data_IF_611773356106
#
_entry.id   IF_611773356106
#
_cell.length_a   1.000
_cell.length_b   1.000
_cell.length_c   1.000
_cell.angle_alpha   90.00
_cell.angle_beta   90.00
_cell.angle_gamma   90.00
#
_symmetry.space_group_name_H-M   'P 1'
#
loop_
_entity.id
_entity.type
_entity.pdbx_description
1 polymer ?
#
# COMPACT_ATOMS: atom_id res chain seq x y z
N UNK A 1 -73.47 -31.17 12.17
CA UNK A 1 -72.75 -32.03 12.40
C UNK A 1 -71.89 -31.37 11.64
N UNK A 2 -70.47 -31.58 12.43
CA UNK A 2 -68.99 -31.29 11.51
C UNK A 2 -68.86 -32.37 11.81
N UNK A 3 -68.39 -32.91 9.95
CA UNK A 3 -67.14 -34.08 10.08
C UNK A 3 -65.89 -33.69 10.73
N UNK A 4 -65.48 -34.23 11.41
CA UNK A 4 -64.10 -34.27 11.52
C UNK A 4 -63.38 -35.19 10.36
N UNK A 5 -62.56 -34.71 9.41
CA UNK A 5 -62.21 -35.13 9.07
C UNK A 5 -60.41 -35.65 9.59
N UNK A 6 -60.82 -37.09 9.95
CA UNK A 6 -58.83 -37.54 10.46
C UNK A 6 -58.10 -37.39 9.62
N UNK A 7 -56.94 -36.79 9.52
CA UNK A 7 -56.09 -36.80 8.68
C UNK A 7 -55.45 -38.01 8.50
N UNK A 8 -55.20 -38.06 7.04
CA UNK A 8 -54.45 -39.95 6.70
C UNK A 8 -53.08 -39.84 7.36
N UNK A 9 -52.73 -40.72 7.81
CA UNK A 9 -51.64 -41.20 8.14
C UNK A 9 -50.40 -40.44 6.62
N UNK A 10 -50.46 -40.80 5.30
CA UNK A 10 -50.38 -40.21 4.13
C UNK A 10 -50.15 -38.90 4.07
N UNK A 11 -51.27 -37.54 4.37
CA UNK A 11 -50.89 -36.61 4.40
C UNK A 11 -50.24 -35.98 5.60
N UNK A 12 -50.27 -36.76 6.60
CA UNK A 12 -49.15 -36.17 7.53
C UNK A 12 -47.46 -36.83 7.01
N UNK A 13 -47.58 -37.68 6.36
CA UNK A 13 -46.16 -38.04 5.75
C UNK A 13 -45.94 -37.09 4.60
N UNK A 14 -46.59 -36.64 4.14
CA UNK A 14 -46.78 -36.23 2.58
C UNK A 14 -46.34 -34.17 3.63
N UNK A 15 -46.62 -34.21 4.42
CA UNK A 15 -46.37 -32.92 4.73
C UNK A 15 -45.04 -32.61 5.67
N UNK A 16 -44.79 -33.45 6.29
CA UNK A 16 -43.32 -33.89 6.69
C UNK A 16 -41.92 -33.54 5.79
N UNK A 17 -42.52 -34.36 4.97
CA UNK A 17 -41.62 -34.70 3.65
C UNK A 17 -41.51 -32.93 3.06
N UNK A 18 -42.61 -32.27 2.43
CA UNK A 18 -42.30 -30.80 1.83
C UNK A 18 -41.59 -30.08 3.00
N UNK A 19 -42.20 -29.92 4.44
CA UNK A 19 -41.48 -29.13 5.71
C UNK A 19 -40.08 -28.94 5.47
N UNK A 20 -39.32 -30.91 5.11
CA UNK A 20 -37.81 -31.18 5.32
C UNK A 20 -37.40 -30.39 3.99
N UNK A 21 -38.07 -30.40 3.05
CA UNK A 21 -37.25 -29.97 1.55
C UNK A 21 -37.36 -28.25 1.70
N UNK A 22 -38.46 -27.93 2.38
CA UNK A 22 -38.47 -26.49 2.77
C UNK A 22 -37.40 -26.24 3.53
N UNK A 23 -36.97 -26.69 4.88
CA UNK A 23 -36.26 -26.06 5.71
C UNK A 23 -34.31 -26.48 4.67
N UNK A 24 -34.63 -27.64 4.55
CA UNK A 24 -32.94 -27.89 3.84
C UNK A 24 -32.90 -26.42 2.49
N UNK A 25 -33.57 -26.32 1.73
CA UNK A 25 -33.59 -25.00 0.90
C UNK A 25 -33.35 -23.63 1.45
N UNK A 26 -33.97 -23.36 2.87
CA UNK A 26 -33.93 -22.51 3.64
C UNK A 26 -32.31 -22.36 4.28
N UNK A 27 -31.70 -23.76 4.94
CA UNK A 27 -30.58 -23.84 5.22
C UNK A 27 -29.30 -23.92 4.27
N UNK A 28 -29.98 -23.92 2.89
CA UNK A 28 -28.99 -23.41 1.94
C UNK A 28 -28.99 -22.45 1.50
N UNK A 29 -29.83 -21.82 1.50
CA UNK A 29 -29.95 -19.92 1.26
C UNK A 29 -29.19 -19.56 2.39
N UNK A 30 -29.42 -19.69 3.76
CA UNK A 30 -28.73 -18.98 4.36
C UNK A 30 -27.21 -18.93 4.79
N UNK A 31 -26.57 -19.98 4.34
CA UNK A 31 -25.20 -20.95 3.92
C UNK A 31 -24.41 -20.25 2.74
N UNK A 32 -25.49 -20.06 1.96
CA UNK A 32 -24.92 -19.60 0.66
C UNK A 32 -24.57 -18.17 0.98
N UNK A 33 -25.84 -17.26 1.64
CA UNK A 33 -25.64 -15.66 2.10
C UNK A 33 -24.80 -15.54 2.84
N UNK A 34 -24.29 -16.63 4.01
CA UNK A 34 -23.16 -16.20 5.26
C UNK A 34 -21.96 -16.14 4.67
N UNK A 35 -21.64 -17.55 3.52
CA UNK A 35 -20.52 -17.10 2.75
C UNK A 35 -19.94 -15.95 2.00
N UNK A 36 -20.98 -15.54 0.87
CA UNK A 36 -21.34 -14.20 0.35
C UNK A 36 -21.04 -12.82 1.15
N UNK A 37 -21.33 -13.19 2.17
CA UNK A 37 -20.98 -11.78 3.08
C UNK A 37 -19.84 -12.20 4.04
N UNK A 38 -19.11 -13.12 3.93
CA UNK A 38 -17.69 -13.00 4.75
C UNK A 38 -16.85 -13.01 3.67
N UNK A 39 -16.90 -13.73 2.68
CA UNK A 39 -15.61 -12.78 1.49
C UNK A 39 -15.90 -12.09 1.10
N UNK A 40 -17.06 -10.78 0.95
CA UNK A 40 -17.49 -9.30 0.56
C UNK A 40 -16.64 -8.35 2.08
N UNK A 41 -16.79 -8.97 2.86
CA UNK A 41 -16.00 -8.35 4.08
C UNK A 41 -14.72 -8.63 4.58
N UNK A 42 -13.72 -9.90 3.37
CA UNK A 42 -12.33 -10.07 3.18
C UNK A 42 -11.87 -8.73 2.57
N UNK A 43 -12.90 -9.03 0.83
CA UNK A 43 -12.58 -8.37 0.12
C UNK A 43 -12.59 -6.25 0.60
N UNK A 44 -13.65 -6.37 1.26
CA UNK A 44 -13.98 -4.87 1.78
C UNK A 44 -12.50 -4.93 2.55
N UNK A 45 -12.14 -5.29 3.63
CA UNK A 45 -10.47 -5.18 4.44
C UNK A 45 -9.86 -5.52 4.23
N UNK A 46 -9.32 -5.96 2.69
CA UNK A 46 -8.18 -6.04 1.55
C UNK A 46 -8.20 -4.77 0.83
N UNK A 47 -9.22 -4.76 0.47
CA UNK A 47 -9.23 -3.11 -0.33
C UNK A 47 -8.99 -1.78 0.72
N UNK A 48 -9.64 -2.09 1.99
CA UNK A 48 -9.15 -0.46 2.49
C UNK A 48 -8.01 -0.69 2.96
N UNK A 49 -7.14 -1.84 3.50
CA UNK A 49 -5.44 -1.61 3.53
C UNK A 49 -5.14 -1.10 2.54
N UNK A 50 -5.28 -1.77 1.25
CA UNK A 50 -4.67 -1.16 0.45
C UNK A 50 -4.57 0.41 -0.25
N UNK A 51 -6.05 0.73 0.13
CA UNK A 51 -6.25 2.27 -0.05
C UNK A 51 -5.25 3.32 0.98
N UNK A 52 -5.57 2.73 2.41
CA UNK A 52 -4.59 3.17 3.55
C UNK A 52 -3.21 3.51 3.16
N UNK A 53 -2.56 2.72 2.96
CA UNK A 53 -1.26 2.64 2.44
C UNK A 53 -0.18 3.38 1.31
N UNK A 54 -2.14 3.09 -0.08
CA UNK A 54 -1.76 4.08 -1.38
C UNK A 54 -1.55 5.41 -0.81
N UNK A 55 -3.14 5.86 -0.10
CA UNK A 55 -3.16 7.08 0.69
C UNK A 55 -1.74 7.57 1.40
N UNK A 56 -1.17 7.05 2.12
CA UNK A 56 -0.25 7.34 3.01
C UNK A 56 1.07 7.79 2.03
N UNK A 57 1.30 7.01 1.28
CA UNK A 57 2.82 7.03 0.72
C UNK A 57 2.25 8.39 -0.34
N UNK A 58 1.19 8.25 -0.71
CA UNK A 58 0.86 9.42 -2.17
C UNK A 58 1.28 10.71 -1.43
N UNK A 59 1.02 10.76 -0.05
CA UNK A 59 0.57 12.05 0.76
C UNK A 59 2.20 12.45 0.61
N UNK A 60 2.98 11.49 1.27
CA UNK A 60 4.38 11.31 0.99
C UNK A 60 4.97 11.81 0.22
N UNK A 61 4.93 11.44 -1.08
CA UNK A 61 5.64 11.25 -2.31
C UNK A 61 5.53 12.69 -2.88
N UNK A 62 3.99 13.09 -2.63
CA UNK A 62 3.62 14.69 -3.36
C UNK A 62 3.84 15.86 -2.59
N UNK A 63 5.04 15.26 -1.30
CA UNK A 63 5.44 16.54 -0.56
C UNK A 63 7.14 16.38 -0.05
N UNK A 64 7.79 15.46 -1.23
CA UNK A 64 8.81 15.40 -1.45
C UNK A 64 9.49 16.69 -1.45
N UNK A 65 10.57 17.08 -0.89
CA UNK A 65 11.16 18.20 -0.67
C UNK A 65 12.76 17.95 -1.18
N UNK A 66 13.37 19.44 -1.51
CA UNK A 66 14.60 19.60 -1.61
C UNK A 66 15.29 19.87 -0.43
N UNK A 67 16.56 19.27 0.15
CA UNK A 67 17.32 19.69 1.22
C UNK A 67 17.73 21.54 0.90
N UNK A 68 18.60 21.77 0.18
CA UNK A 68 18.54 23.26 -0.02
C UNK A 68 17.86 24.33 -1.35
N UNK A 69 17.45 25.13 -0.25
CA UNK A 69 16.94 26.26 -1.14
C UNK A 69 17.42 26.66 -2.77
N UNK A 70 18.82 25.96 -2.36
CA UNK A 70 19.97 27.12 -3.88
C UNK A 70 20.57 25.54 -5.01
N UNK A 71 20.05 24.88 -4.48
CA UNK A 71 20.45 23.09 -5.33
C UNK A 71 19.27 22.60 -5.08
N UNK A 72 18.53 22.04 -6.51
CA UNK A 72 17.75 21.28 -6.54
C UNK A 72 18.26 19.82 -5.79
N UNK A 73 18.52 19.50 -5.41
CA UNK A 73 19.23 18.35 -4.39
C UNK A 73 18.34 17.46 -3.89
N UNK A 74 17.57 16.29 -4.31
CA UNK A 74 16.57 15.57 -3.41
C UNK A 74 17.26 14.41 -2.89
N UNK A 75 17.22 14.39 -1.53
CA UNK A 75 17.72 13.17 -1.12
C UNK A 75 16.76 11.81 -1.45
N UNK A 76 16.59 11.07 -2.29
CA UNK A 76 16.08 10.13 -2.59
C UNK A 76 16.85 8.99 -3.11
N UNK A 77 16.82 8.15 -2.68
CA UNK A 77 17.71 7.10 -2.85
C UNK A 77 17.25 5.60 -2.66
N UNK A 78 17.71 4.37 -3.19
CA UNK A 78 17.64 2.83 -2.22
C UNK A 78 19.04 2.66 -1.81
N UNK A 79 18.80 1.90 -1.14
CA UNK A 79 20.44 1.94 -0.18
C UNK A 79 19.82 0.23 0.51
N UNK A 80 20.48 -0.63 0.46
CA UNK A 80 20.66 -2.30 1.23
C UNK A 80 20.81 -1.69 3.19
N UNK A 81 20.01 -2.16 4.04
CA UNK A 81 19.98 -2.19 5.07
C UNK A 81 20.45 -3.47 5.21
N UNK A 82 21.76 -3.22 6.37
CA UNK A 82 21.78 -4.61 7.04
C UNK A 82 21.23 -5.77 7.73
N UNK A 83 20.77 -6.65 7.09
CA UNK A 83 19.78 -8.05 7.51
C UNK A 83 18.35 -7.66 7.21
N UNK A 84 17.85 -7.07 5.59
CA UNK A 84 17.38 -6.67 5.02
C UNK A 84 18.04 -7.06 3.78
N UNK A 85 17.16 -8.32 2.80
CA UNK A 85 17.71 -9.21 1.51
C UNK A 85 17.11 -7.65 0.59
N UNK A 86 16.07 -6.95 0.96
CA UNK A 86 15.46 -5.82 0.08
C UNK A 86 15.87 -4.44 -0.16
N UNK A 87 15.84 -3.88 -0.88
CA UNK A 87 16.24 -2.10 -0.63
C UNK A 87 15.49 -1.32 -0.05
N UNK A 88 15.89 -0.72 1.04
CA UNK A 88 14.92 0.34 1.61
C UNK A 88 15.33 1.56 0.68
N UNK A 89 14.16 2.29 0.49
CA UNK A 89 14.16 3.83 -0.08
C UNK A 89 13.87 4.88 1.07
N UNK A 90 15.19 5.12 0.94
CA UNK A 90 15.14 6.89 1.58
C UNK A 90 14.94 8.24 0.89
N UNK A 91 14.06 9.40 1.31
CA UNK A 91 13.51 10.22 1.08
C UNK A 91 13.26 11.44 2.05
N UNK A 92 13.22 12.71 1.57
CA UNK A 92 12.99 13.62 2.39
C UNK A 92 11.60 14.00 2.19
N UNK A 93 10.70 14.38 2.81
CA UNK A 93 9.47 15.20 3.05
C UNK A 93 9.06 16.60 3.43
N UNK A 94 8.56 17.51 3.52
CA UNK A 94 8.31 18.88 3.88
C UNK A 94 6.99 19.09 3.71
N UNK A 95 6.52 19.54 4.85
CA UNK A 95 5.30 20.17 4.63
C UNK A 95 4.37 19.33 5.61
N UNK A 96 4.38 18.44 6.05
CA UNK A 96 3.45 17.07 6.45
C UNK A 96 2.29 17.49 7.35
N UNK A 97 1.11 17.52 7.24
CA UNK A 97 0.08 18.06 8.24
C UNK A 97 0.09 16.66 9.75
N UNK A 98 1.23 17.04 10.46
CA UNK A 98 0.83 16.17 11.99
C UNK A 98 0.67 17.00 12.97
N UNK A 99 -0.20 16.39 13.45
CA UNK A 99 -0.86 16.80 14.80
C UNK A 99 0.35 17.24 16.44
N UNK A 100 1.48 16.14 15.56
CA UNK A 100 2.97 16.41 16.50
C UNK A 100 3.93 18.11 15.72
N UNK A 101 4.02 18.89 16.08
CA UNK A 101 4.80 19.92 15.75
C UNK A 101 6.16 19.72 14.97
N UNK A 102 6.66 18.83 15.76
CA UNK A 102 8.41 18.19 15.00
C UNK A 102 7.94 17.42 14.12
N UNK A 103 6.72 16.40 13.71
CA UNK A 103 6.81 15.37 12.38
C UNK A 103 6.18 16.72 11.26
N UNK A 104 5.94 18.38 11.40
CA UNK A 104 5.56 19.15 10.37
C UNK A 104 6.43 19.93 9.58
N UNK A 105 7.85 19.59 10.01
CA UNK A 105 9.26 19.94 9.58
C UNK A 105 9.52 18.72 8.39
N UNK A 106 10.70 19.42 8.39
CA UNK A 106 11.52 18.14 7.53
C UNK A 106 11.76 17.16 7.80
N UNK A 107 11.41 15.92 7.57
CA UNK A 107 11.74 14.64 8.01
C UNK A 107 12.40 13.91 6.54
N UNK A 108 13.68 13.03 7.61
CA UNK A 108 13.61 12.12 6.84
C UNK A 108 13.01 10.69 6.96
N UNK A 109 12.52 10.03 5.96
CA UNK A 109 11.53 9.28 5.93
C UNK A 109 12.39 7.58 5.15
N UNK A 110 12.35 6.82 6.10
CA UNK A 110 12.40 5.30 5.18
C UNK A 110 11.64 4.43 4.88
N UNK A 111 11.72 3.63 3.80
CA UNK A 111 10.14 2.46 3.93
C UNK A 111 11.58 1.17 3.36
N UNK A 112 11.11 0.12 4.35
CA UNK A 112 11.68 -0.73 4.17
C UNK A 112 10.83 -1.96 5.06
N UNK A 113 11.15 -3.56 4.53
CA UNK A 113 10.49 -4.38 5.34
C UNK A 113 11.49 -5.07 6.38
N UNK A 114 10.77 -4.80 7.47
CA UNK A 114 11.14 -5.48 8.58
C UNK A 114 9.91 -6.41 9.44
N UNK A 115 10.73 -7.94 10.08
CA UNK A 115 10.17 -9.08 10.43
C UNK A 115 8.64 -9.14 9.57
N UNK A 116 8.65 -9.03 8.19
CA UNK A 116 7.24 -9.23 7.26
C UNK A 116 6.41 -7.89 7.78
N UNK A 117 7.13 -7.08 7.81
CA UNK A 117 6.10 -5.93 8.19
C UNK A 117 6.90 -4.59 7.30
N UNK A 118 6.09 -4.42 6.06
CA UNK A 118 6.24 -2.46 5.29
C UNK A 118 6.56 -1.90 6.45
N UNK A 119 7.42 -1.17 7.03
CA UNK A 119 7.78 0.10 8.05
C UNK A 119 8.12 1.55 7.68
N UNK A 120 7.45 2.41 7.60
CA UNK A 120 8.29 3.79 7.46
C UNK A 120 9.07 4.37 8.38
N UNK A 121 9.65 4.55 8.37
CA UNK A 121 10.24 5.49 10.21
C UNK A 121 10.70 6.75 9.42
N UNK A 122 10.15 7.58 10.43
CA UNK A 122 10.40 9.06 9.89
C UNK A 122 11.38 9.54 11.19
N UNK A 123 11.91 10.43 10.04
CA UNK A 123 13.19 11.29 11.56
C UNK A 123 12.97 12.75 11.33
N UNK A 124 12.52 13.77 12.07
CA UNK A 124 12.92 15.07 12.15
C UNK A 124 14.42 15.64 12.14
N UNK A 125 14.29 16.04 11.10
CA UNK A 125 16.06 16.25 11.10
C UNK A 125 16.57 17.22 11.89
N UNK A 126 15.33 18.29 12.64
CA UNK A 126 16.30 19.09 13.72
C UNK A 126 16.18 18.28 15.15
N UNK A 127 15.42 17.15 15.19
CA UNK A 127 15.57 16.42 16.54
C UNK A 127 15.52 14.93 16.27
N UNK A 128 16.77 13.98 15.78
CA UNK A 128 16.79 12.85 15.89
C UNK A 128 16.15 12.28 16.77
N UNK A 129 16.04 12.34 17.99
CA UNK A 129 15.60 11.04 19.05
C UNK A 129 14.35 11.30 18.72
N UNK A 130 13.29 11.95 18.35
CA UNK A 130 11.63 11.66 18.28
C UNK A 130 12.13 10.98 17.19
N UNK A 131 12.60 9.51 16.63
CA UNK A 131 12.61 8.68 15.60
C UNK A 131 10.79 8.05 15.87
N UNK A 132 9.65 7.96 14.42
CA UNK A 132 8.26 7.38 14.86
C UNK A 132 8.75 6.14 13.54
N UNK A 133 8.35 4.95 14.11
CA UNK A 133 8.07 3.94 12.80
C UNK A 133 6.37 3.71 13.03
N UNK A 134 6.35 3.80 11.44
CA UNK A 134 4.91 2.98 11.37
C UNK A 134 4.33 1.88 10.73
N UNK A 135 3.98 0.86 11.07
CA UNK A 135 3.35 -0.13 10.32
C UNK A 135 2.66 -0.35 9.16
N UNK A 136 2.81 0.17 7.63
CA UNK A 136 1.94 0.71 6.77
C UNK A 136 1.05 -0.85 6.71
N UNK A 137 1.67 -1.84 6.51
CA UNK A 137 1.28 -3.34 5.89
C UNK A 137 1.87 -4.43 6.67
N UNK A 138 0.60 -5.55 6.99
CA UNK A 138 1.31 -6.49 7.48
C UNK A 138 1.33 -7.90 6.22
N UNK A 139 2.34 -8.58 6.87
CA UNK A 139 2.32 -10.38 5.98
C UNK A 139 3.06 -10.10 4.59
N UNK A 140 4.09 -8.95 4.41
CA UNK A 140 4.81 -8.55 3.16
C UNK A 140 6.05 -9.39 3.75
N UNK A 141 6.25 -10.21 2.53
CA UNK A 141 7.68 -11.17 1.97
C UNK A 141 8.65 -10.53 1.77
N UNK A 142 7.89 -9.94 0.50
CA UNK A 142 9.64 -8.67 0.07
C UNK A 142 8.75 -7.51 -1.17
N UNK A 143 9.88 -6.77 -0.91
CA UNK A 143 9.62 -5.58 -2.02
C UNK A 143 10.48 -5.41 -3.44
N UNK A 144 9.92 -4.47 -4.48
CA UNK A 144 10.63 -4.57 -5.65
C UNK A 144 10.22 -3.07 -5.51
N UNK A 145 11.57 -1.94 -5.36
CA UNK A 145 10.82 -0.74 -6.66
C UNK A 145 11.19 -0.66 -8.44
N UNK A 146 10.57 -0.02 -9.20
CA UNK A 146 10.51 0.07 -10.26
C UNK A 146 10.99 1.24 -10.38
N UNK A 147 11.79 2.48 -10.41
CA UNK A 147 11.89 3.89 -11.02
C UNK A 147 11.82 3.91 -12.52
N UNK A 148 10.79 5.12 -12.95
CA UNK A 148 11.36 5.41 -14.56
C UNK A 148 11.66 6.88 -14.39
N UNK A 149 12.79 7.14 -15.13
CA UNK A 149 13.37 8.15 -15.84
C UNK A 149 12.48 9.19 -16.72
N UNK A 150 12.62 10.28 -16.25
CA UNK A 150 12.30 11.77 -17.29
C UNK A 150 12.92 11.43 -18.22
N UNK A 151 12.17 11.47 -19.81
CA UNK A 151 13.19 11.27 -20.47
C UNK A 151 13.46 13.11 -20.76
N UNK A 152 14.52 13.50 -20.26
CA UNK A 152 15.27 14.80 -20.27
C UNK A 152 15.55 14.97 -21.98
N UNK A 153 14.58 16.03 -22.66
CA UNK A 153 15.76 16.43 -23.75
C UNK A 153 16.57 17.49 -22.78
N UNK A 154 17.85 16.75 -22.48
CA UNK A 154 19.05 17.79 -22.31
C UNK A 154 19.58 17.54 -23.47
N UNK A 155 19.74 18.85 -24.29
CA UNK A 155 21.27 18.77 -25.47
C UNK A 155 22.31 19.13 -25.10
N UNK A 156 22.71 19.06 -23.72
CA UNK A 156 23.93 19.99 -23.38
C UNK A 156 24.86 19.11 -22.11
N UNK A 157 24.50 18.16 -21.61
CA UNK A 157 25.07 17.17 -20.50
C UNK A 157 25.99 15.93 -20.74
N UNK A 158 27.21 16.22 -21.80
CA UNK A 158 27.65 15.32 -21.70
C UNK A 158 28.41 14.41 -20.77
N UNK A 159 27.84 15.07 -19.47
CA UNK A 159 28.57 14.36 -18.45
C UNK A 159 27.54 13.46 -17.02
N UNK A 160 26.41 13.71 -17.69
CA UNK A 160 25.58 12.68 -16.83
C UNK A 160 25.85 11.26 -17.12
N UNK A 161 26.07 10.55 -16.17
CA UNK A 161 25.71 8.87 -16.06
C UNK A 161 24.17 8.49 -16.74
N UNK A 162 24.72 7.66 -18.07
CA UNK A 162 22.96 7.35 -18.89
C UNK A 162 22.65 6.39 -17.57
N UNK A 163 21.92 6.97 -16.79
CA UNK A 163 20.76 6.33 -16.31
C UNK A 163 19.71 5.72 -17.05
N UNK A 164 19.13 4.31 -17.13
CA UNK A 164 18.71 3.43 -17.69
C UNK A 164 17.04 3.97 -17.38
N UNK A 165 16.92 3.60 -18.26
CA UNK A 165 15.40 4.12 -18.90
C UNK A 165 14.08 3.73 -17.34
N UNK A 166 14.89 2.69 -16.91
CA UNK A 166 13.74 1.71 -16.00
C UNK A 166 14.91 1.32 -15.26
N UNK A 167 14.56 1.48 -13.78
CA UNK A 167 15.83 0.68 -12.80
C UNK A 167 15.03 0.46 -11.19
N UNK A 168 15.84 -0.94 -11.24
CA UNK A 168 15.57 -1.35 -9.78
C UNK A 168 15.96 -0.35 -8.43
N UNK A 169 17.00 -0.04 -8.94
CA UNK A 169 18.09 0.69 -8.08
C UNK A 169 17.81 2.18 -8.52
N UNK A 170 17.56 3.25 -7.09
CA UNK A 170 18.08 5.01 -7.49
C UNK A 170 19.35 5.30 -6.25
N UNK A 171 20.35 5.21 -7.05
CA UNK A 171 21.66 5.76 -6.67
C UNK A 171 21.57 7.13 -5.80
N UNK A 172 22.34 7.36 -5.00
CA UNK A 172 21.97 8.88 -4.17
C UNK A 172 22.67 9.75 -4.74
N UNK A 173 23.77 9.80 -6.32
CA UNK A 173 24.35 10.34 -6.75
C UNK A 173 23.39 10.75 -7.72
N UNK A 174 22.26 10.16 -8.29
CA UNK A 174 21.59 11.17 -9.40
C UNK A 174 20.63 12.13 -8.92
N UNK A 175 21.04 12.63 -7.40
CA UNK A 175 20.48 13.88 -7.23
C UNK A 175 19.23 14.83 -7.48
N UNK A 176 18.62 13.67 -8.43
CA UNK A 176 17.09 13.90 -9.22
C UNK A 176 16.07 12.63 -8.44
N UNK A 177 14.72 13.20 -9.18
CA UNK A 177 13.83 12.25 -8.53
C UNK A 177 13.60 11.66 -10.16
N UNK A 178 12.91 10.40 -10.04
CA UNK A 178 12.75 9.58 -10.54
C UNK A 178 10.68 9.98 -11.31
N UNK A 179 10.99 10.39 -12.71
CA UNK A 179 9.41 10.55 -12.68
C UNK A 179 8.12 10.39 -12.52
N UNK A 180 8.54 8.81 -12.17
CA UNK A 180 7.28 7.79 -11.68
C UNK A 180 8.12 6.68 -10.98
N UNK A 181 7.28 5.66 -10.14
CA UNK A 181 7.90 4.95 -9.33
C UNK A 181 6.92 4.06 -8.71
N UNK A 182 7.14 2.44 -8.98
CA UNK A 182 6.31 1.42 -9.11
C UNK A 182 6.61 0.60 -7.49
N UNK A 183 5.93 0.21 -6.65
CA UNK A 183 6.38 -0.37 -4.94
C UNK A 183 5.51 -1.60 -5.57
N UNK A 184 6.31 -2.69 -5.57
CA UNK A 184 5.71 -4.15 -6.04
C UNK A 184 5.71 -4.68 -4.47
N UNK A 185 4.63 -4.80 -3.63
CA UNK A 185 4.80 -5.61 -2.12
C UNK A 185 4.52 -7.23 -2.72
N UNK A 186 5.47 -7.70 -2.34
CA UNK A 186 4.77 -9.67 -2.25
C UNK A 186 4.64 -9.92 -0.88
N UNK A 187 3.40 -10.73 -0.79
CA UNK A 187 2.75 -11.13 0.19
C UNK A 187 2.77 -12.66 0.62
N UNK A 188 3.33 -13.59 1.49
CA UNK A 188 2.64 -14.09 1.99
C UNK A 188 0.81 -14.82 1.05
N UNK A 189 1.01 -16.36 -0.08
CA UNK A 189 -0.42 -17.17 -0.23
C UNK A 189 -1.41 -15.83 -0.53
N UNK A 190 -1.01 -14.81 -0.92
CA UNK A 190 -1.93 -13.30 -1.82
C UNK A 190 -1.24 -13.08 -2.98
N UNK A 191 -2.11 -12.49 -3.80
CA UNK A 191 -1.45 -11.58 -4.93
C UNK A 191 -0.65 -10.50 -4.70
N UNK A 192 0.60 -10.16 -5.54
CA UNK A 192 1.39 -8.90 -5.27
C UNK A 192 0.42 -7.98 -5.41
N UNK A 193 0.56 -6.57 -4.85
CA UNK A 193 0.10 -5.36 -4.59
C UNK A 193 1.11 -4.22 -5.71
N UNK A 194 0.41 -3.96 -6.21
CA UNK A 194 1.13 -2.67 -6.76
C UNK A 194 0.59 -1.59 -6.98
N UNK A 195 1.73 -0.63 -6.37
CA UNK A 195 1.44 1.07 -6.34
C UNK A 195 1.99 1.98 -7.17
N UNK A 196 1.40 2.82 -8.04
CA UNK A 196 2.28 3.64 -8.92
C UNK A 196 1.99 5.25 -8.25
N UNK A 197 3.35 5.63 -8.15
CA UNK A 197 3.60 7.08 -7.73
C UNK A 197 3.89 8.34 -8.75
N UNK A 198 2.85 8.97 -9.58
CA UNK A 198 4.30 10.20 -9.72
C UNK A 198 4.71 10.99 -9.38
N UNK A 199 6.26 11.11 -9.35
CA UNK A 199 6.96 12.33 -8.70
C UNK A 199 7.57 13.55 -9.55
N UNK A 200 6.41 14.80 -9.33
CA UNK A 200 6.51 15.82 -9.93
C UNK A 200 7.72 16.52 -9.16
N UNK A 201 8.84 16.75 -9.47
CA UNK A 201 9.30 17.82 -9.04
C UNK A 201 9.08 19.10 -8.92
N UNK A 202 8.44 19.91 -7.96
CA UNK A 202 8.06 20.80 -8.02
C UNK A 202 9.38 21.50 -8.77
N UNK A 203 9.52 22.22 -10.03
CA UNK A 203 10.50 23.38 -9.78
C UNK A 203 9.88 24.55 -9.75
N UNK A 204 9.60 25.29 -8.65
CA UNK A 204 9.34 26.49 -8.49
C UNK A 204 10.12 27.60 -8.84
N UNK A 205 9.00 27.95 -10.40
CA UNK A 205 10.30 29.43 -11.44
C UNK A 205 10.31 29.83 -10.21
N UNK A 206 12.11 30.66 -10.32
CA UNK A 206 12.50 31.73 -9.69
C UNK A 206 11.60 33.19 -9.96
#
# INVERSE_FOLDING_TARGET
MKQKTALTLLEVLCAFIFLSLIFAYLMSTLSSSLRSSLNLRAIKTEAMERFKVHRRLFILFSNLGSITKDQASYYFYTEKIPGSDDPSLHFTVQKILDPNPAFSQILGCSLYVKDHKLILAQLPLKDPSLAREEILLKDVTSIRWIFYKQKLLIEHAEQIKKIPGVSSEWEKEYCQLPQSLDLVIERANQSPLVFSFPLVSKIYPI
#
